data_IF_292731025769
#
_entry.id   IF_292731025769
#
_cell.length_a   1.000
_cell.length_b   1.000
_cell.length_c   1.000
_cell.angle_alpha   90.00
_cell.angle_beta   90.00
_cell.angle_gamma   90.00
#
_symmetry.space_group_name_H-M   'P 1'
#
loop_
_entity.id
_entity.type
_entity.pdbx_description
1 polymer ?
#
# COMPACT_ATOMS: atom_id res chain seq x y z
N UNK A 1 -47.24 11.23 -13.89
CA UNK A 1 -47.37 10.60 -13.38
C UNK A 1 -46.36 9.19 -13.39
N UNK A 2 -45.29 9.87 -12.81
CA UNK A 2 -44.62 9.31 -11.56
C UNK A 2 -44.11 7.77 -12.02
N UNK A 3 -42.87 7.71 -12.05
CA UNK A 3 -41.88 7.69 -11.29
C UNK A 3 -40.23 7.84 -11.71
N UNK A 4 -39.34 8.73 -11.25
CA UNK A 4 -37.97 8.22 -11.08
C UNK A 4 -37.97 7.29 -10.39
N UNK A 5 -37.20 6.06 -10.80
CA UNK A 5 -36.62 5.07 -9.29
C UNK A 5 -35.45 5.37 -9.03
N UNK A 6 -35.34 5.95 -8.19
CA UNK A 6 -34.21 6.22 -6.72
C UNK A 6 -33.17 5.10 -6.79
N UNK A 7 -33.67 3.75 -6.89
CA UNK A 7 -32.78 2.97 -7.20
C UNK A 7 -31.95 2.68 -7.76
N UNK A 8 -31.57 3.06 -9.08
CA UNK A 8 -30.91 2.95 -10.29
C UNK A 8 -29.27 3.93 -10.17
N UNK A 9 -28.83 4.73 -8.84
CA UNK A 9 -27.68 5.33 -8.41
C UNK A 9 -26.63 4.30 -7.22
N UNK A 10 -27.37 3.30 -7.17
CA UNK A 10 -26.74 2.16 -5.90
C UNK A 10 -25.10 1.86 -6.55
N UNK A 11 -24.36 1.52 -5.18
CA UNK A 11 -23.42 0.93 -5.50
C UNK A 11 -23.19 -0.29 -6.46
N UNK A 12 -22.55 -0.46 -7.34
CA UNK A 12 -22.71 -1.81 -7.66
C UNK A 12 -22.50 -3.08 -6.84
N UNK A 13 -23.09 -3.95 -6.44
CA UNK A 13 -23.07 -5.01 -5.62
C UNK A 13 -22.05 -5.86 -6.11
N UNK A 14 -21.09 -6.91 -5.99
CA UNK A 14 -20.51 -7.80 -6.68
C UNK A 14 -20.39 -8.86 -5.84
N UNK A 15 -21.84 -9.89 -5.95
CA UNK A 15 -21.76 -11.01 -5.16
C UNK A 15 -20.68 -12.23 -5.44
N UNK A 16 -19.54 -12.43 -5.06
CA UNK A 16 -18.60 -13.17 -5.01
C UNK A 16 -18.81 -14.90 -4.35
N UNK A 17 -19.64 -14.79 -4.03
CA UNK A 17 -19.57 -16.34 -3.65
C UNK A 17 -18.77 -16.77 -2.62
N UNK A 18 -17.88 -16.12 -1.78
CA UNK A 18 -17.19 -16.23 -1.14
C UNK A 18 -15.44 -16.65 -1.49
N UNK A 19 -15.68 -15.97 -2.78
CA UNK A 19 -14.24 -15.87 -3.65
C UNK A 19 -13.45 -14.17 -3.54
N UNK A 20 -12.50 -13.94 -3.67
CA UNK A 20 -12.41 -12.76 -3.51
C UNK A 20 -12.53 -11.80 -4.59
N UNK A 21 -13.17 -10.42 -4.50
CA UNK A 21 -13.32 -9.84 -5.68
C UNK A 21 -12.16 -10.16 -6.83
N UNK A 22 -12.58 -10.65 -8.26
CA UNK A 22 -11.19 -10.30 -9.07
C UNK A 22 -10.60 -8.74 -9.35
N UNK A 23 -11.30 -7.74 -8.33
CA UNK A 23 -10.99 -6.67 -8.96
C UNK A 23 -9.59 -5.90 -9.62
N UNK A 24 -8.36 -6.96 -9.17
CA UNK A 24 -6.69 -6.58 -9.03
C UNK A 24 -6.22 -7.69 -9.78
N UNK A 25 -7.00 -9.10 -9.75
CA UNK A 25 -6.58 -10.04 -10.67
C UNK A 25 -5.68 -9.53 -11.59
N UNK A 26 -4.24 -10.48 -11.39
CA UNK A 26 -3.53 -10.18 -12.99
C UNK A 26 -2.95 -8.71 -12.95
N UNK A 27 -3.40 -7.94 -12.07
CA UNK A 27 -2.76 -6.60 -11.88
C UNK A 27 -1.15 -6.78 -10.77
N UNK A 28 -0.28 -6.10 -11.33
CA UNK A 28 0.95 -5.74 -10.63
C UNK A 28 1.21 -4.66 -9.59
N UNK A 29 1.40 -5.06 -8.27
CA UNK A 29 1.45 -3.54 -7.78
C UNK A 29 3.14 -3.43 -7.14
N UNK A 30 3.81 -2.33 -7.17
CA UNK A 30 4.54 -1.61 -5.62
C UNK A 30 3.57 -1.28 -4.27
N UNK A 31 4.01 -2.10 -3.58
CA UNK A 31 3.46 -1.82 -2.27
C UNK A 31 3.98 -1.15 -0.47
N UNK A 32 3.90 -0.41 -0.50
CA UNK A 32 5.06 0.21 0.70
C UNK A 32 4.07 0.07 1.90
N UNK A 33 4.70 -0.86 2.70
CA UNK A 33 4.00 -1.38 3.69
C UNK A 33 4.96 -0.69 5.44
N UNK A 34 4.98 0.62 4.77
CA UNK A 34 5.71 1.30 5.97
C UNK A 34 4.36 2.13 7.04
N UNK A 35 4.41 0.72 8.81
CA UNK A 35 3.22 1.58 9.20
C UNK A 35 3.79 2.83 9.55
N UNK A 36 4.95 3.00 9.96
CA UNK A 36 5.33 4.66 10.60
C UNK A 36 4.45 5.97 10.07
N UNK A 37 4.14 5.04 8.40
CA UNK A 37 3.13 6.53 7.58
C UNK A 37 2.38 6.41 7.82
N UNK A 38 1.70 4.86 8.31
CA UNK A 38 0.26 5.35 8.52
C UNK A 38 -0.85 6.97 8.90
N UNK A 39 -0.39 7.42 9.96
CA UNK A 39 -0.65 9.10 10.59
C UNK A 39 -0.66 10.01 9.33
N UNK A 40 -0.53 10.13 8.08
CA UNK A 40 -0.63 10.93 7.40
C UNK A 40 0.60 12.37 7.43
N UNK A 41 1.57 11.96 8.11
CA UNK A 41 2.65 13.02 8.60
C UNK A 41 2.13 13.64 10.02
N UNK A 42 1.52 13.05 10.66
CA UNK A 42 1.37 13.57 11.87
C UNK A 42 2.15 12.82 12.51
N UNK A 43 3.65 13.39 12.97
CA UNK A 43 4.87 12.96 13.64
C UNK A 43 4.68 12.89 15.35
N UNK A 44 3.61 13.44 16.12
CA UNK A 44 3.34 13.51 17.35
C UNK A 44 2.96 11.76 17.33
N UNK A 45 1.85 11.39 16.79
CA UNK A 45 1.40 9.98 16.74
C UNK A 45 1.98 8.91 16.08
N UNK A 46 2.93 9.08 14.76
CA UNK A 46 4.09 8.53 14.54
C UNK A 46 4.88 8.46 15.52
N UNK A 47 5.55 8.97 16.70
CA UNK A 47 6.39 9.08 17.98
C UNK A 47 5.80 8.24 18.80
N UNK A 48 4.60 8.78 19.02
CA UNK A 48 4.05 7.66 20.24
C UNK A 48 3.78 6.20 19.55
N UNK A 49 3.84 5.79 18.21
CA UNK A 49 3.67 4.60 17.70
C UNK A 49 4.83 4.07 17.91
N UNK A 50 5.91 4.80 17.59
CA UNK A 50 7.40 4.39 17.40
C UNK A 50 7.95 3.97 18.85
N UNK A 51 7.38 4.72 20.09
CA UNK A 51 7.55 4.12 21.45
C UNK A 51 6.89 3.33 21.95
N UNK A 52 6.00 2.89 21.31
CA UNK A 52 4.42 1.79 21.77
C UNK A 52 5.32 0.44 21.18
N UNK A 53 5.84 0.48 19.78
CA UNK A 53 6.31 -0.74 19.10
C UNK A 53 7.66 -1.40 19.00
N UNK A 54 8.30 -1.18 20.61
CA UNK A 54 9.47 -1.63 20.79
C UNK A 54 9.23 -3.23 21.14
N UNK A 55 9.19 -3.74 20.17
CA UNK A 55 8.89 -4.96 20.22
C UNK A 55 8.22 -5.69 18.83
N UNK A 56 6.94 -4.84 17.97
CA UNK A 56 6.39 -5.40 17.39
C UNK A 56 7.26 -5.15 15.66
N UNK A 57 8.05 -6.25 16.08
CA UNK A 57 8.92 -6.21 14.70
C UNK A 57 8.83 -5.29 13.29
N UNK A 58 8.03 -5.37 12.73
CA UNK A 58 7.35 -5.39 11.27
C UNK A 58 5.73 -5.75 11.36
N UNK A 59 4.82 -4.77 10.75
CA UNK A 59 3.66 -5.89 9.94
C UNK A 59 3.71 -6.72 8.95
N UNK A 60 5.13 -6.12 8.30
CA UNK A 60 4.92 -6.47 6.72
C UNK A 60 4.82 -8.08 6.39
N UNK A 61 4.81 -9.02 7.35
CA UNK A 61 4.80 -10.60 7.18
C UNK A 61 3.46 -10.84 6.93
N UNK A 62 2.40 -10.03 7.65
CA UNK A 62 1.06 -10.23 7.35
C UNK A 62 0.75 -9.61 6.35
N UNK A 63 1.41 -8.86 5.73
CA UNK A 63 0.82 -8.42 4.22
C UNK A 63 0.74 -8.87 3.26
N UNK A 64 2.24 -10.02 3.49
CA UNK A 64 2.48 -11.41 2.02
C UNK A 64 1.49 -12.04 2.03
N UNK A 65 0.42 -12.61 2.78
CA UNK A 65 -0.11 -13.16 2.15
C UNK A 65 -1.39 -12.29 1.46
N UNK A 66 -1.80 -11.43 1.67
CA UNK A 66 -2.48 -10.29 1.16
C UNK A 66 -2.30 -10.16 -0.29
N UNK A 67 -0.74 -10.13 -0.22
CA UNK A 67 -0.10 -9.41 -1.80
C UNK A 67 -0.95 -10.70 -2.95
N UNK A 68 -0.73 -11.81 -2.23
CA UNK A 68 -1.10 -13.21 -2.90
C UNK A 68 -2.45 -13.47 -3.11
N UNK A 69 -3.47 -12.95 -2.56
CA UNK A 69 -4.53 -13.33 -2.46
C UNK A 69 -5.38 -12.22 -3.53
N UNK A 70 -5.00 -10.38 -3.03
CA UNK A 70 -5.48 -9.74 -3.73
C UNK A 70 -5.09 -9.89 -5.43
N UNK A 71 -3.75 -9.67 -5.67
CA UNK A 71 -2.84 -9.16 -6.96
C UNK A 71 -2.20 -10.47 -7.64
N UNK A 72 -3.14 -11.40 -7.00
CA UNK A 72 -2.55 -12.65 -7.99
C UNK A 72 -2.14 -13.05 -9.52
N UNK A 73 -1.38 -13.34 -9.80
CA UNK A 73 -1.04 -13.30 -11.03
C UNK A 73 0.14 -12.56 -11.45
N UNK A 74 0.04 -11.02 -11.17
CA UNK A 74 0.95 -10.37 -10.75
C UNK A 74 2.19 -10.04 -10.46
N UNK A 75 3.28 -9.59 -10.79
CA UNK A 75 4.92 -9.05 -10.16
C UNK A 75 4.15 -8.01 -9.24
N UNK A 76 4.13 -8.74 -8.27
CA UNK A 76 4.28 -7.49 -6.98
C UNK A 76 5.19 -7.42 -6.36
N UNK A 77 5.75 -6.47 -5.73
CA UNK A 77 6.80 -5.98 -4.86
C UNK A 77 6.07 -5.62 -3.89
N UNK A 78 6.45 -5.78 -2.79
CA UNK A 78 6.24 -5.62 -1.35
C UNK A 78 7.54 -5.03 -0.31
N UNK A 79 7.25 -3.67 -0.42
CA UNK A 79 8.29 -2.86 0.38
C UNK A 79 8.29 -2.51 2.08
N UNK A 80 9.31 -2.93 2.35
CA UNK A 80 9.34 -3.47 4.15
C UNK A 80 10.19 -2.79 4.76
N UNK A 81 9.57 -1.91 6.30
CA UNK A 81 10.96 -1.85 6.92
C UNK A 81 11.74 -2.63 7.52
N UNK A 82 11.12 -3.57 6.99
CA UNK A 82 12.40 -5.09 8.07
C UNK A 82 12.08 -5.97 7.62
N UNK A 83 12.60 -7.17 6.86
CA UNK A 83 12.76 -8.97 6.42
C UNK A 83 11.33 -9.06 7.75
N UNK A 84 10.70 -9.59 6.98
CA UNK A 84 9.14 -10.93 7.40
C UNK A 84 9.93 -12.02 8.21
N UNK A 85 9.19 -12.45 8.92
CA UNK A 85 9.30 -13.94 9.49
C UNK A 85 9.57 -14.85 8.34
N UNK A 86 10.92 -15.56 8.78
CA UNK A 86 10.84 -16.37 7.76
C UNK A 86 10.78 -17.98 7.82
N UNK A 87 9.96 -17.93 9.17
CA UNK A 87 9.28 -19.31 8.85
C UNK A 87 7.61 -18.79 8.83
N UNK A 88 7.10 -18.07 9.10
CA UNK A 88 5.95 -17.30 8.46
C UNK A 88 5.57 -17.04 6.88
N UNK A 89 6.91 -16.86 6.12
CA UNK A 89 7.31 -16.76 4.80
C UNK A 89 7.32 -18.01 4.37
N UNK A 90 7.53 -19.04 4.86
CA UNK A 90 7.74 -20.45 4.63
C UNK A 90 6.59 -21.24 4.48
N UNK A 91 5.61 -21.21 5.87
CA UNK A 91 4.26 -21.45 6.05
C UNK A 91 3.57 -20.88 4.57
N UNK A 92 3.12 -19.37 4.80
CA UNK A 92 2.54 -19.02 3.26
C UNK A 92 2.89 -19.76 1.68
N UNK A 93 3.92 -19.55 1.69
CA UNK A 93 5.03 -20.36 0.13
C UNK A 93 4.41 -21.61 0.34
N UNK A 94 4.76 -22.49 1.24
CA UNK A 94 5.30 -23.93 1.28
C UNK A 94 3.86 -24.85 1.65
N UNK A 95 3.22 -23.80 2.55
CA UNK A 95 1.75 -24.97 3.05
C UNK A 95 1.01 -24.65 2.86
N UNK A 96 0.27 -22.98 2.82
CA UNK A 96 -0.47 -22.23 1.94
C UNK A 96 -0.73 -22.85 0.69
N UNK A 97 0.67 -22.40 -0.08
CA UNK A 97 0.70 -22.45 -2.05
C UNK A 97 0.65 -21.18 -2.00
N UNK A 98 0.80 -20.36 -1.40
CA UNK A 98 0.28 -18.66 -1.33
C UNK A 98 2.12 -18.38 -2.72
N UNK A 99 1.54 -17.05 -3.96
CA UNK A 99 2.38 -16.92 -4.35
C UNK A 99 2.72 -15.83 -3.51
N UNK A 100 4.32 -15.59 -3.15
CA UNK A 100 5.11 -14.52 -2.41
C UNK A 100 5.68 -13.15 -3.35
N UNK A 101 4.88 -12.04 -3.33
CA UNK A 101 5.67 -10.89 -4.20
C UNK A 101 7.57 -11.23 -3.53
N UNK A 102 7.98 -10.10 -4.73
CA UNK A 102 8.96 -10.04 -4.36
C UNK A 102 8.97 -9.31 -3.40
N UNK A 103 10.48 -9.16 -1.90
CA UNK A 103 10.76 -8.22 -1.08
C UNK A 103 11.57 -7.79 -1.41
N UNK A 104 11.39 -6.19 -0.52
CA UNK A 104 12.83 -5.54 -1.17
C UNK A 104 12.77 -4.41 0.60
N UNK A 105 13.86 -4.30 1.74
CA UNK A 105 14.00 -3.16 2.51
C UNK A 105 13.81 -2.24 2.02
N UNK A 106 13.27 -0.92 2.62
CA UNK A 106 12.84 0.35 3.20
C UNK A 106 12.14 0.83 4.18
N UNK A 107 13.14 1.32 4.91
CA UNK A 107 13.53 1.71 6.55
C UNK A 107 12.84 3.01 6.21
N UNK A 108 11.79 3.81 6.99
CA UNK A 108 10.60 4.75 7.63
C UNK A 108 11.54 5.66 6.97
N UNK A 109 13.31 5.71 8.00
CA UNK A 109 13.81 6.87 7.43
C UNK A 109 14.11 7.04 6.38
N UNK A 110 14.37 6.40 5.49
CA UNK A 110 14.80 6.44 4.21
C UNK A 110 13.32 6.91 3.09
N UNK A 111 12.16 6.31 3.95
CA UNK A 111 10.90 7.06 2.92
C UNK A 111 10.70 8.22 3.60
N UNK A 112 11.13 8.71 4.72
CA UNK A 112 11.00 10.54 4.81
C UNK A 112 12.00 11.20 4.28
N UNK A 113 13.09 10.55 3.63
CA UNK A 113 14.35 11.07 3.08
C UNK A 113 14.05 10.95 1.80
N UNK A 114 13.50 10.16 1.25
CA UNK A 114 13.32 9.92 0.00
C UNK A 114 11.94 11.12 -0.66
N UNK A 115 11.06 11.00 0.21
CA UNK A 115 9.75 11.81 0.35
C UNK A 115 10.18 13.67 0.00
N UNK A 116 11.17 13.65 1.35
CA UNK A 116 11.64 15.00 1.06
C UNK A 116 12.35 15.42 -0.53
N UNK A 117 13.16 14.85 -0.94
CA UNK A 117 13.92 15.22 -2.09
C UNK A 117 12.98 15.04 -2.60
N UNK A 118 12.22 14.37 -3.30
CA UNK A 118 11.01 14.82 -4.21
C UNK A 118 10.47 15.53 -4.47
N UNK A 119 9.82 15.83 -3.03
CA UNK A 119 9.29 17.13 -2.82
C UNK A 119 9.49 18.88 -2.83
N UNK A 120 11.07 19.11 -2.45
CA UNK A 120 12.10 19.73 -2.37
C UNK A 120 13.11 19.83 -3.84
N UNK A 121 13.39 18.94 -4.56
CA UNK A 121 13.57 19.03 -5.67
C UNK A 121 15.02 18.30 -5.90
N UNK A 122 15.79 18.14 -4.69
CA UNK A 122 16.83 17.71 -4.15
C UNK A 122 17.44 16.57 -5.06
N UNK A 123 18.67 16.34 -4.28
CA UNK A 123 19.20 14.75 -5.22
C UNK A 123 18.43 13.96 -4.33
N UNK A 124 17.90 12.14 -5.13
CA UNK A 124 17.57 11.46 -4.57
C UNK A 124 18.83 9.88 -3.59
N UNK A 125 18.44 9.70 -2.27
CA UNK A 125 18.95 9.70 -1.39
C UNK A 125 19.57 8.40 -1.82
N UNK A 126 18.58 7.15 -2.73
CA UNK A 126 18.60 5.83 -3.31
C UNK A 126 18.59 5.70 -4.85
N UNK A 127 19.23 6.49 -5.71
CA UNK A 127 18.73 6.25 -7.46
C UNK A 127 19.14 4.75 -7.88
N UNK A 128 19.27 3.99 -7.32
CA UNK A 128 19.01 2.75 -7.64
C UNK A 128 18.18 1.80 -7.28
N UNK A 129 17.66 1.53 -6.23
CA UNK A 129 16.29 1.30 -5.97
C UNK A 129 14.93 2.56 -6.55
N UNK A 130 15.13 3.49 -6.43
CA UNK A 130 14.38 4.31 -7.68
C UNK A 130 14.12 3.91 -8.65
N UNK A 131 15.63 3.61 -9.25
CA UNK A 131 15.55 3.06 -10.45
C UNK A 131 15.16 1.53 -10.72
N UNK A 132 15.30 0.57 -9.92
CA UNK A 132 14.37 -0.57 -9.71
C UNK A 132 13.12 -0.67 -9.59
N UNK A 133 12.18 0.59 -9.19
CA UNK A 133 11.27 1.32 -8.77
C UNK A 133 10.54 0.92 -10.11
N UNK A 134 11.34 2.44 -10.83
CA UNK A 134 10.99 2.97 -12.12
C UNK A 134 10.90 1.62 -13.17
N UNK A 135 11.56 0.80 -13.42
CA UNK A 135 12.26 -0.47 -14.42
C UNK A 135 11.28 -1.87 -13.81
N UNK A 136 10.52 -2.00 -12.55
CA UNK A 136 9.81 -2.53 -12.03
C UNK A 136 8.12 -2.54 -12.93
N UNK A 137 7.43 -3.60 -13.58
CA UNK A 137 6.80 -4.36 -14.50
C UNK A 137 4.97 -3.51 -13.86
N UNK A 138 5.12 -3.30 -12.47
CA UNK A 138 4.05 -2.78 -11.88
C UNK A 138 3.47 -1.36 -12.41
N UNK A 139 2.18 -1.31 -13.23
CA UNK A 139 1.30 0.19 -12.84
C UNK A 139 1.42 0.85 -11.83
N UNK A 140 1.11 0.43 -10.48
CA UNK A 140 0.90 1.05 -9.87
C UNK A 140 1.37 0.89 -8.61
N UNK A 141 1.74 1.95 -7.38
CA UNK A 141 2.32 1.86 -6.85
C UNK A 141 1.59 2.42 -5.24
N UNK A 142 1.44 1.50 -4.50
CA UNK A 142 0.79 2.06 -3.08
C UNK A 142 1.11 1.78 -1.64
N UNK A 143 0.41 2.03 -0.90
CA UNK A 143 0.81 1.63 0.58
C UNK A 143 -0.42 1.62 1.48
N UNK A 144 -0.22 1.09 2.73
CA UNK A 144 -1.39 0.92 3.48
C UNK A 144 -2.35 2.73 3.49
N UNK A 145 -1.33 3.73 3.11
CA UNK A 145 -2.55 4.77 2.82
C UNK A 145 -1.87 5.83 2.09
N UNK A 146 -2.51 5.77 1.28
CA UNK A 146 -1.85 6.97 -0.08
C UNK A 146 -1.77 8.41 0.57
N UNK A 147 -0.74 8.36 0.72
CA UNK A 147 0.18 9.65 1.51
C UNK A 147 0.99 10.55 0.32
N UNK A 148 1.31 12.16 0.89
CA UNK A 148 2.16 12.78 -0.29
C UNK A 148 3.40 12.25 -0.99
N UNK A 149 3.79 11.34 0.03
CA UNK A 149 5.44 10.94 -0.38
C UNK A 149 5.41 10.06 -1.41
N UNK A 150 4.10 8.88 -1.15
CA UNK A 150 4.22 7.90 -2.07
C UNK A 150 3.25 8.62 -3.67
N UNK A 151 2.41 9.68 -3.21
CA UNK A 151 2.20 10.45 -4.47
C UNK A 151 3.32 11.42 -4.96
N UNK A 152 4.40 11.82 -4.50
CA UNK A 152 5.33 12.05 -4.81
C UNK A 152 6.31 10.74 -5.68
N UNK A 153 6.46 9.67 -4.78
CA UNK A 153 7.19 8.33 -5.51
C UNK A 153 6.54 8.48 -6.57
N UNK A 154 5.15 7.87 -7.09
CA UNK A 154 4.23 7.59 -8.11
C UNK A 154 4.59 8.70 -9.01
N UNK A 155 4.46 9.81 -9.12
CA UNK A 155 4.83 10.66 -9.96
C UNK A 155 6.22 10.73 -11.01
N UNK A 156 7.27 10.39 -9.77
CA UNK A 156 8.29 10.04 -10.35
C UNK A 156 9.10 9.35 -11.14
N UNK A 157 8.29 8.37 -11.06
CA UNK A 157 8.71 7.22 -11.38
C UNK A 157 7.78 6.72 -12.66
N UNK A 158 6.36 7.72 -12.78
CA UNK A 158 5.66 7.40 -14.00
C UNK A 158 4.98 6.69 -13.77
N UNK A 159 4.11 5.92 -12.29
CA UNK A 159 3.42 5.02 -11.94
C UNK A 159 1.64 5.64 -11.06
N UNK A 160 0.90 4.76 -11.43
CA UNK A 160 -0.34 5.53 -10.87
C UNK A 160 -0.36 5.09 -9.13
N UNK A 161 -1.21 5.49 -8.58
CA UNK A 161 -1.51 4.99 -7.33
C UNK A 161 -2.76 4.35 -7.26
N UNK A 162 -3.12 3.55 -6.32
CA UNK A 162 -4.30 2.55 -6.44
C UNK A 162 -5.36 3.51 -5.91
N UNK A 163 -5.26 4.49 -4.85
CA UNK A 163 -6.31 5.25 -4.43
C UNK A 163 -5.72 6.84 -4.57
N UNK A 164 -6.76 8.11 -4.42
CA UNK A 164 -6.12 9.38 -4.27
C UNK A 164 -5.46 9.50 -2.97
N UNK A 165 -5.19 10.70 -2.33
CA UNK A 165 -4.16 11.01 -1.19
C UNK A 165 -5.88 11.82 -0.09
N UNK A 166 -6.48 12.37 -0.83
CA UNK A 166 -7.89 12.79 -0.71
C UNK A 166 -8.85 11.58 -0.11
N UNK A 167 -9.32 10.47 -0.79
CA UNK A 167 -9.67 9.39 -1.05
C UNK A 167 -8.78 8.71 0.26
N UNK A 168 -7.84 8.28 0.36
CA UNK A 168 -7.10 7.89 1.67
C UNK A 168 -7.62 8.75 3.07
N UNK A 169 -7.58 9.81 3.14
CA UNK A 169 -7.55 10.73 3.64
C UNK A 169 -9.03 10.52 4.41
N UNK A 170 -10.04 10.94 3.35
CA UNK A 170 -11.30 10.52 4.05
C UNK A 170 -11.88 9.28 3.92
N UNK A 171 -11.89 8.23 3.47
CA UNK A 171 -11.55 7.03 4.10
C UNK A 171 -11.48 7.00 5.78
N UNK A 172 -10.69 7.61 6.08
CA UNK A 172 -10.09 6.85 7.51
C UNK A 172 -11.02 8.38 8.02
N UNK A 173 -11.95 8.89 7.84
CA UNK A 173 -12.42 10.72 8.58
C UNK A 173 -14.24 9.59 8.98
N UNK A 174 -13.98 8.90 10.38
CA UNK A 174 -15.28 8.79 11.17
C UNK A 174 -16.66 9.92 11.18
N UNK A 175 -15.73 11.03 10.72
CA UNK A 175 -17.02 12.05 10.85
C UNK A 175 -17.55 12.16 9.18
N UNK A 176 -16.97 11.58 8.65
CA UNK A 176 -17.85 11.35 6.76
C UNK A 176 -18.58 10.31 6.85
N UNK A 177 -18.04 9.26 7.64
CA UNK A 177 -19.23 8.17 7.87
C UNK A 177 -20.14 8.31 8.49
N UNK A 178 -20.86 9.44 9.02
CA UNK A 178 -21.71 9.89 9.87
C UNK A 178 -22.91 11.03 8.80
N UNK A 179 -22.16 11.29 7.76
CA UNK A 179 -22.80 12.36 6.83
C UNK A 179 -23.66 11.82 5.53
N UNK A 180 -23.60 10.22 5.43
CA UNK A 180 -24.14 9.57 4.78
C UNK A 180 -24.95 8.41 5.34
#
# INVERSE_FOLDING_TARGET
>A
MNSDDPTLGGPLIVQTQGYTPQLWENQSVIFIANLLALFFGNEEQTRALEGELDGISSYGGRLLPLMGLLFRGGTNLLVLEREPDPALSKYFCEDLNLPLPEMQIFSHAQYVELGRALREGGPLPDVDLVGKWCAHPADAIDGLVTDETISAIARSIGKRTLSTPEGSKNGNNKLLLHRY
#
